data_IF_007280565076
#
_entry.id   IF_007280565076
#
_cell.length_a   1.000
_cell.length_b   1.000
_cell.length_c   1.000
_cell.angle_alpha   90.00
_cell.angle_beta   90.00
_cell.angle_gamma   90.00
#
_symmetry.space_group_name_H-M   'P 1'
#
loop_
_entity.id
_entity.type
_entity.pdbx_description
1 polymer ?
#
# COMPACT_ATOMS: atom_id res chain seq x y z
N UNK A 1 -18.48 12.10 -5.54
CA UNK A 1 -19.23 12.66 -5.13
C UNK A 1 -19.41 12.84 -3.81
N UNK A 2 -19.64 13.76 -2.87
CA UNK A 2 -19.35 13.81 -1.17
C UNK A 2 -20.76 13.02 -0.92
N UNK A 3 -20.33 11.92 0.21
CA UNK A 3 -21.79 11.57 0.64
C UNK A 3 -22.56 12.40 1.70
N UNK A 4 -23.41 12.92 1.56
CA UNK A 4 -24.12 13.99 2.15
C UNK A 4 -25.41 13.13 3.00
N UNK A 5 -25.41 12.09 3.43
CA UNK A 5 -26.47 11.44 4.41
C UNK A 5 -25.47 10.94 5.87
N UNK A 6 -24.46 10.86 5.85
CA UNK A 6 -23.26 10.21 7.04
C UNK A 6 -23.05 11.05 7.74
N UNK A 7 -23.40 11.06 8.82
CA UNK A 7 -23.13 12.12 10.17
C UNK A 7 -21.21 11.19 10.60
N UNK A 8 -20.88 11.57 10.64
CA UNK A 8 -19.52 11.36 11.78
C UNK A 8 -19.51 11.93 13.25
N UNK A 9 -19.05 10.79 13.58
CA UNK A 9 -18.78 10.84 15.24
C UNK A 9 -17.82 11.62 15.44
N UNK A 10 -17.65 12.24 16.49
CA UNK A 10 -16.00 12.87 16.98
C UNK A 10 -14.84 12.22 17.18
N UNK A 11 -14.89 10.35 17.73
CA UNK A 11 -14.53 9.60 17.67
C UNK A 11 -13.85 9.10 15.93
N UNK A 12 -14.78 8.93 14.83
CA UNK A 12 -14.58 8.71 13.89
C UNK A 12 -13.68 9.99 13.49
N UNK A 13 -14.37 11.15 13.14
CA UNK A 13 -13.28 12.49 12.76
C UNK A 13 -11.80 12.35 13.63
N UNK A 14 -11.62 11.94 14.89
CA UNK A 14 -10.31 12.24 15.38
C UNK A 14 -9.63 10.94 14.69
N UNK A 15 -10.11 9.92 14.58
CA UNK A 15 -9.32 8.77 13.95
C UNK A 15 -8.83 8.68 12.84
N UNK A 16 -9.97 9.49 12.23
CA UNK A 16 -9.53 9.79 10.58
C UNK A 16 -8.26 10.63 10.18
N UNK A 17 -8.64 11.68 11.30
CA UNK A 17 -7.54 13.02 11.43
C UNK A 17 -5.88 12.20 11.52
N UNK A 18 -6.01 11.60 12.68
CA UNK A 18 -4.55 10.62 12.69
C UNK A 18 -3.74 10.04 11.75
N UNK A 19 -5.44 9.07 10.97
CA UNK A 19 -4.44 8.35 10.06
C UNK A 19 -3.94 9.19 8.82
N UNK A 20 -4.64 9.93 8.42
CA UNK A 20 -4.62 11.05 7.78
C UNK A 20 -3.21 11.87 7.66
N UNK A 21 -3.26 12.18 8.96
CA UNK A 21 -1.71 12.95 9.37
C UNK A 21 -0.68 12.02 9.15
N UNK A 22 -1.01 10.47 9.83
CA UNK A 22 0.17 9.68 9.43
C UNK A 22 0.83 9.24 7.68
N UNK A 23 -0.16 9.80 7.08
CA UNK A 23 0.16 9.80 5.47
C UNK A 23 1.07 10.29 5.27
N UNK A 24 0.52 11.74 5.83
CA UNK A 24 1.33 13.24 5.61
C UNK A 24 2.54 12.95 5.98
N UNK A 25 2.87 12.90 7.37
CA UNK A 25 4.07 12.38 7.97
C UNK A 25 4.91 11.74 7.21
N UNK A 26 4.35 10.51 6.88
CA UNK A 26 5.45 9.38 6.02
C UNK A 26 5.92 10.22 4.56
N UNK A 27 4.85 10.54 3.86
CA UNK A 27 5.23 11.52 3.05
C UNK A 27 6.12 12.27 2.74
N UNK A 28 5.98 13.44 3.99
CA UNK A 28 6.63 14.42 4.05
C UNK A 28 8.36 13.85 4.48
N UNK A 29 8.61 12.90 5.26
CA UNK A 29 9.91 12.20 5.93
C UNK A 29 10.65 11.72 4.49
N UNK A 30 10.11 11.30 3.77
CA UNK A 30 10.82 10.40 2.63
C UNK A 30 10.96 11.33 1.27
N UNK A 31 12.43 11.96 0.76
CA UNK A 31 12.61 12.78 -0.23
C UNK A 31 11.69 12.44 -1.72
N UNK A 32 11.81 10.47 -1.78
CA UNK A 32 11.33 10.40 -2.67
C UNK A 32 10.23 10.44 -3.12
N UNK A 33 8.95 10.44 -2.36
CA UNK A 33 7.77 11.13 -1.87
C UNK A 33 7.40 12.58 -2.95
N UNK A 34 6.73 12.07 -3.78
CA UNK A 34 5.81 13.56 -3.93
C UNK A 34 5.45 14.62 -2.94
N UNK A 35 5.55 16.42 -2.90
CA UNK A 35 4.88 16.36 -2.05
C UNK A 35 3.42 16.59 -1.67
N UNK A 36 2.81 16.33 -0.30
CA UNK A 36 1.49 15.99 -0.14
C UNK A 36 0.95 17.34 0.38
N UNK A 37 -0.15 18.13 -0.75
CA UNK A 37 -0.58 18.78 -1.22
C UNK A 37 -2.11 19.13 -1.01
N UNK A 38 -2.64 18.21 0.16
CA UNK A 38 -4.57 18.41 0.44
C UNK A 38 -4.41 17.04 1.33
N UNK A 39 -4.66 17.38 2.14
CA UNK A 39 -5.01 16.07 3.16
C UNK A 39 -6.87 16.68 3.86
N UNK A 40 -8.03 15.53 3.87
CA UNK A 40 -9.20 16.16 4.28
C UNK A 40 -9.38 14.69 5.09
N UNK A 41 -10.55 15.27 6.05
CA UNK A 41 -11.23 13.84 6.72
C UNK A 41 -12.41 13.47 6.16
N UNK A 42 -12.74 14.85 5.12
CA UNK A 42 -14.00 14.98 4.34
C UNK A 42 -14.39 13.16 3.86
N UNK A 43 -15.35 12.68 4.35
CA UNK A 43 -15.66 11.25 3.10
C UNK A 43 -15.96 11.39 1.64
N UNK A 44 -15.35 10.40 1.05
CA UNK A 44 -15.49 10.60 -0.72
C UNK A 44 -16.08 8.99 -1.04
N UNK A 45 -16.87 8.81 -1.14
CA UNK A 45 -17.28 7.60 -1.57
C UNK A 45 -17.23 6.60 -0.40
N UNK A 46 -16.67 5.72 -0.68
CA UNK A 46 -16.62 4.79 0.60
C UNK A 46 -15.01 4.84 1.06
N UNK A 47 -14.65 5.85 1.09
CA UNK A 47 -13.27 6.58 2.29
C UNK A 47 -13.73 7.39 2.75
N UNK A 48 -12.80 7.24 4.31
CA UNK A 48 -13.39 7.85 4.98
C UNK A 48 -12.69 9.21 5.25
N UNK A 49 -11.62 9.19 4.54
CA UNK A 49 -10.83 10.51 4.12
C UNK A 49 -9.63 10.60 3.37
N UNK A 50 -8.72 11.43 2.80
CA UNK A 50 -7.65 10.95 1.75
C UNK A 50 -6.49 12.02 1.94
N UNK A 51 -5.44 11.61 1.79
CA UNK A 51 -3.85 12.26 1.64
C UNK A 51 -4.05 12.44 0.16
N UNK A 52 -3.74 13.49 -0.54
CA UNK A 52 -3.23 13.93 -1.96
C UNK A 52 -1.91 14.21 -2.23
N UNK A 53 -1.14 13.27 -2.96
CA UNK A 53 0.06 13.93 -3.48
C UNK A 53 0.66 14.40 -4.67
N UNK A 54 1.20 15.34 -5.01
CA UNK A 54 1.45 16.01 -5.89
C UNK A 54 1.76 15.02 -7.16
N UNK A 55 1.40 15.00 -8.49
CA UNK A 55 1.35 14.21 -9.94
C UNK A 55 2.49 13.16 -9.52
N UNK A 56 1.49 11.97 -10.26
CA UNK A 56 2.05 10.86 -10.99
C UNK A 56 3.84 11.34 -11.73
N UNK A 57 4.94 10.74 -11.78
CA UNK A 57 5.79 11.00 -12.77
C UNK A 57 5.47 10.42 -13.80
N UNK A 58 5.33 11.09 -14.90
CA UNK A 58 4.60 10.31 -16.17
C UNK A 58 5.55 9.23 -17.27
N UNK A 59 6.73 9.74 -16.25
CA UNK A 59 7.59 8.34 -17.00
C UNK A 59 7.44 7.31 -16.61
N UNK A 60 6.09 6.31 -15.85
CA UNK A 60 6.30 5.68 -15.72
C UNK A 60 6.99 4.40 -15.06
N UNK A 61 7.79 4.70 -14.76
CA UNK A 61 9.23 4.00 -14.41
C UNK A 61 9.57 4.53 -12.94
N UNK A 62 9.46 3.57 -11.81
CA UNK A 62 9.56 3.71 -10.43
C UNK A 62 10.48 2.81 -9.85
N UNK A 63 11.51 3.28 -9.41
CA UNK A 63 12.63 2.77 -8.74
C UNK A 63 12.17 1.65 -7.47
N UNK A 64 12.97 0.80 -7.31
CA UNK A 64 12.54 0.36 -5.87
C UNK A 64 12.35 1.14 -4.55
N UNK A 65 13.34 2.24 -4.45
CA UNK A 65 13.50 3.08 -3.63
C UNK A 65 12.27 3.88 -3.52
N UNK A 66 11.52 3.67 -4.62
CA UNK A 66 10.44 4.68 -4.88
C UNK A 66 8.91 3.49 -4.36
N UNK A 67 8.98 2.87 -5.04
CA UNK A 67 7.76 1.74 -4.39
C UNK A 67 8.01 1.46 -2.77
N UNK A 68 9.58 0.96 -2.29
CA UNK A 68 9.18 0.84 -0.81
C UNK A 68 9.13 2.53 0.34
N UNK A 69 9.12 3.54 -0.66
CA UNK A 69 8.80 4.85 0.22
C UNK A 69 6.87 4.81 -0.05
N UNK A 70 6.23 4.43 -1.40
CA UNK A 70 5.19 4.22 -1.39
C UNK A 70 4.17 3.39 -0.21
N UNK A 71 5.06 2.04 -0.14
CA UNK A 71 4.32 1.10 0.44
C UNK A 71 4.43 1.51 2.34
N UNK A 72 6.05 2.64 2.47
CA UNK A 72 5.88 3.63 4.16
C UNK A 72 4.44 4.22 3.80
N UNK A 73 4.57 5.11 3.10
CA UNK A 73 3.16 5.93 3.15
C UNK A 73 2.17 5.48 3.46
N UNK A 74 1.85 4.23 2.68
CA UNK A 74 0.52 3.76 3.00
C UNK A 74 0.79 3.08 4.28
N UNK A 75 1.41 2.53 4.86
CA UNK A 75 1.48 1.86 6.63
C UNK A 75 1.10 3.08 7.37
N UNK A 76 1.56 4.49 7.16
CA UNK A 76 1.43 5.38 7.63
C UNK A 76 0.34 6.04 8.69
N UNK A 77 -0.54 5.67 7.85
CA UNK A 77 -2.36 5.80 8.53
C UNK A 77 -2.56 4.72 9.69
N UNK A 78 -2.45 3.45 9.38
CA UNK A 78 -2.39 2.29 10.41
C UNK A 78 -1.57 2.72 11.65
N UNK A 79 -0.14 2.76 10.84
CA UNK A 79 0.88 2.97 12.26
C UNK A 79 0.16 3.81 13.36
N UNK A 80 0.14 5.38 12.51
CA UNK A 80 -0.77 6.54 13.77
C UNK A 80 -1.63 5.68 14.47
N UNK A 81 -2.23 4.99 13.74
CA UNK A 81 -3.67 4.62 14.67
C UNK A 81 -3.45 3.56 15.48
N UNK A 82 -2.05 2.89 15.36
CA UNK A 82 -1.30 1.86 16.14
C UNK A 82 -0.98 2.68 17.27
N UNK A 83 -0.11 3.84 17.61
CA UNK A 83 0.47 4.60 18.19
C UNK A 83 -0.29 5.75 18.95
N UNK A 84 -1.39 5.89 18.60
CA UNK A 84 -1.95 7.06 19.25
C UNK A 84 -3.53 6.49 19.63
N UNK A 85 -4.43 5.22 19.31
CA UNK A 85 -5.24 4.95 19.89
C UNK A 85 -4.69 3.30 20.47
N UNK A 86 -3.81 2.71 20.26
CA UNK A 86 -3.20 1.52 20.75
C UNK A 86 -3.67 0.58 20.04
N UNK A 87 -4.20 0.72 18.85
CA UNK A 87 -5.15 -0.36 18.24
C UNK A 87 -5.28 -0.12 16.88
N UNK A 88 -5.77 -0.87 15.82
CA UNK A 88 -5.69 -0.20 14.05
C UNK A 88 -7.53 -0.57 14.05
N UNK A 89 -7.59 0.41 13.17
CA UNK A 89 -9.36 0.40 12.86
C UNK A 89 -9.21 -0.34 10.96
N UNK A 90 -10.44 -0.46 11.30
CA UNK A 90 -10.82 -1.13 9.51
C UNK A 90 -10.80 -0.23 8.03
N UNK A 91 -10.67 0.90 8.92
CA UNK A 91 -9.75 1.94 8.11
C UNK A 91 -8.63 2.03 7.08
N UNK A 92 -7.82 1.47 7.47
CA UNK A 92 -6.87 0.76 6.75
C UNK A 92 -6.66 -0.18 5.88
N UNK A 93 -7.69 -0.71 5.62
CA UNK A 93 -7.88 -1.88 4.59
C UNK A 93 -7.57 -1.73 3.45
N UNK A 94 -7.52 -0.42 2.88
CA UNK A 94 -7.46 -0.01 1.14
C UNK A 94 -5.68 0.24 1.34
N UNK A 95 -5.56 0.76 2.46
CA UNK A 95 -3.99 1.07 2.36
C UNK A 95 -2.82 -0.31 2.49
N UNK A 96 -3.89 -1.49 3.31
CA UNK A 96 -3.01 -2.70 3.28
C UNK A 96 -3.17 -3.30 1.73
N UNK A 97 -4.22 -3.54 1.45
CA UNK A 97 -4.35 -4.00 0.04
C UNK A 97 -3.25 -3.52 -0.86
N UNK A 98 -3.51 -2.10 -1.05
CA UNK A 98 -2.29 -1.33 -2.14
C UNK A 98 -1.09 -1.84 -1.54
N UNK A 99 -0.42 -1.28 -0.38
CA UNK A 99 0.74 -2.44 -0.15
C UNK A 99 1.10 -3.49 -0.17
N UNK A 100 -0.04 -4.29 -0.29
CA UNK A 100 0.52 -5.64 -0.72
C UNK A 100 0.50 -5.92 -1.91
N UNK A 101 -0.59 -5.20 -2.78
CA UNK A 101 -0.34 -5.47 -4.44
C UNK A 101 1.25 -5.17 -4.56
N UNK A 102 1.44 -3.83 -4.08
CA UNK A 102 3.08 -3.46 -4.54
C UNK A 102 4.12 -4.61 -4.38
N UNK A 103 4.13 -5.24 -2.67
CA UNK A 103 5.24 -5.52 -2.87
C UNK A 103 4.86 -6.54 -3.53
N UNK A 104 3.79 -7.73 -3.57
CA UNK A 104 3.80 -8.68 -4.23
C UNK A 104 4.61 -8.38 -6.38
N UNK A 105 3.79 -7.10 -6.30
CA UNK A 105 4.69 -7.03 -7.91
C UNK A 105 6.22 -6.68 -7.67
N UNK A 106 6.65 -6.42 -6.78
CA UNK A 106 7.78 -5.47 -7.05
C UNK A 106 8.75 -7.33 -6.50
N UNK A 107 8.06 -8.41 -6.25
CA UNK A 107 8.85 -9.70 -5.54
C UNK A 107 8.32 -10.38 -7.19
N UNK A 108 7.29 -10.64 -7.48
CA UNK A 108 7.12 -11.79 -8.49
C UNK A 108 7.04 -11.45 -9.73
N UNK A 109 7.10 -9.76 -10.26
CA UNK A 109 6.62 -9.10 -11.85
C UNK A 109 8.31 -8.50 -12.07
N UNK A 110 8.81 -7.72 -10.68
CA UNK A 110 9.79 -6.69 -11.08
C UNK A 110 11.41 -7.53 -11.07
N UNK A 111 11.03 -8.21 -10.35
CA UNK A 111 12.44 -8.68 -9.94
C UNK A 111 13.26 -8.03 -8.98
N UNK A 112 12.78 -7.47 -7.72
CA UNK A 112 12.96 -6.77 -6.72
C UNK A 112 13.68 -7.42 -5.70
N UNK A 113 13.27 -8.73 -5.01
CA UNK A 113 13.87 -9.20 -4.40
C UNK A 113 15.06 -9.87 -4.41
N UNK A 114 15.79 -9.76 -3.62
CA UNK A 114 17.21 -10.34 -3.20
C UNK A 114 17.17 -11.88 -3.51
N UNK A 115 16.61 -12.22 -2.79
CA UNK A 115 16.45 -13.71 -2.44
C UNK A 115 15.93 -14.78 -3.76
N UNK A 116 14.94 -14.13 -4.48
CA UNK A 116 14.33 -14.30 -5.69
C UNK A 116 14.86 -13.87 -6.75
N UNK A 117 15.73 -12.76 -6.85
CA UNK A 117 16.41 -12.94 -8.15
C UNK A 117 15.17 -11.55 -8.97
N UNK A 118 16.15 -11.45 -10.47
CA UNK A 118 15.41 -11.10 -11.43
C UNK A 118 14.74 -11.92 -12.53
N UNK A 119 13.75 -12.58 -11.55
CA UNK A 119 12.83 -13.53 -12.17
C UNK A 119 11.40 -13.29 -11.81
N UNK A 120 10.46 -12.95 -13.43
CA UNK A 120 8.81 -13.12 -13.28
C UNK A 120 8.65 -14.38 -12.78
N UNK A 121 7.63 -14.67 -11.95
CA UNK A 121 6.96 -15.47 -11.43
C UNK A 121 5.77 -15.18 -11.76
N UNK A 122 4.44 -16.43 -12.48
CA UNK A 122 3.66 -16.18 -12.73
C UNK A 122 2.94 -16.07 -14.35
N UNK A 123 1.64 -15.85 -13.72
CA UNK A 123 1.37 -15.71 -15.76
C UNK A 123 1.27 -14.68 -16.04
N UNK A 124 1.87 -14.37 -17.69
CA UNK A 124 1.14 -13.59 -17.88
C UNK A 124 -0.10 -13.14 -17.71
N UNK A 125 -0.85 -12.00 -17.68
CA UNK A 125 -2.15 -11.20 -17.68
C UNK A 125 -2.29 -11.22 -19.27
N UNK A 126 -2.30 -12.07 -20.18
CA UNK A 126 -2.26 -12.25 -21.51
C UNK A 126 -3.79 -12.18 -22.57
N UNK A 127 -3.81 -13.40 -21.96
CA UNK A 127 -5.44 -13.97 -22.64
C UNK A 127 -6.41 -14.10 -21.66
N UNK A 128 -7.42 -13.12 -21.49
CA UNK A 128 -8.46 -13.44 -21.01
C UNK A 128 -9.64 -14.94 -20.79
N UNK A 129 -9.23 -16.01 -22.31
CA UNK A 129 -10.03 -16.74 -22.57
C UNK A 129 -9.38 -18.01 -21.82
N UNK A 130 -7.68 -18.08 -21.56
CA UNK A 130 -6.77 -19.14 -20.98
C UNK A 130 -6.90 -19.32 -19.78
N UNK A 131 -6.51 -17.68 -19.10
CA UNK A 131 -6.88 -17.73 -17.76
C UNK A 131 -8.73 -17.63 -17.70
N UNK A 132 -9.48 -17.97 -18.02
CA UNK A 132 -10.55 -18.36 -17.41
C UNK A 132 -10.95 -20.19 -17.43
N UNK A 133 -10.80 -20.52 -18.21
CA UNK A 133 -11.13 -21.70 -18.72
C UNK A 133 -10.08 -23.26 -17.57
N UNK A 134 -8.13 -22.34 -17.92
CA UNK A 134 -7.36 -23.20 -16.69
C UNK A 134 -7.15 -23.04 -14.88
N UNK A 135 -8.63 -22.10 -14.68
CA UNK A 135 -7.61 -21.48 -13.57
C UNK A 135 -6.26 -21.20 -13.23
N UNK A 136 -6.17 -20.73 -12.43
CA UNK A 136 -4.84 -20.19 -11.95
C UNK A 136 -3.74 -21.28 -11.44
N UNK A 137 -3.26 -21.65 -12.52
CA UNK A 137 -2.07 -22.21 -12.29
C UNK A 137 -1.06 -21.98 -12.56
N UNK A 138 -0.70 -21.66 -11.04
CA UNK A 138 0.65 -21.10 -10.89
C UNK A 138 2.17 -21.79 -11.54
N UNK A 139 2.57 -20.81 -11.84
CA UNK A 139 3.82 -21.46 -13.09
C UNK A 139 5.23 -21.91 -12.30
N UNK A 140 5.13 -21.63 -11.17
CA UNK A 140 5.88 -21.72 -9.96
C UNK A 140 5.58 -23.11 -9.06
N UNK A 141 6.49 -23.57 -8.11
CA UNK A 141 6.86 -24.61 -7.25
C UNK A 141 5.26 -24.25 -6.03
N UNK A 142 5.17 -24.81 -4.90
CA UNK A 142 4.72 -24.67 -3.89
C UNK A 142 5.88 -23.75 -3.05
N UNK A 143 7.06 -24.86 -2.85
CA UNK A 143 8.02 -23.61 -2.50
C UNK A 143 8.75 -22.61 -3.37
N UNK A 144 8.45 -22.19 -4.16
CA UNK A 144 8.50 -20.39 -4.46
C UNK A 144 7.51 -19.92 -4.26
N UNK A 145 6.15 -20.37 -4.22
CA UNK A 145 4.90 -19.59 -4.01
C UNK A 145 5.63 -18.87 -2.24
N UNK A 146 5.43 -20.20 -1.64
CA UNK A 146 6.08 -19.78 0.34
C UNK A 146 7.02 -18.59 0.11
N UNK A 147 8.15 -18.85 -0.39
CA UNK A 147 9.25 -18.22 -0.45
C UNK A 147 8.81 -16.32 -0.87
N UNK A 148 7.45 -16.41 -2.17
CA UNK A 148 7.63 -15.09 -2.48
C UNK A 148 6.40 -14.69 -1.31
N UNK A 149 5.69 -15.49 -0.61
CA UNK A 149 4.38 -14.91 0.36
C UNK A 149 5.64 -14.42 1.84
N UNK A 150 6.47 -15.03 2.04
CA UNK A 150 7.82 -14.85 3.06
C UNK A 150 8.53 -13.25 2.57
N UNK A 151 8.59 -13.17 1.68
CA UNK A 151 9.12 -11.93 0.46
C UNK A 151 8.47 -10.77 0.81
N UNK A 152 7.06 -11.07 0.58
CA UNK A 152 6.10 -9.77 0.79
C UNK A 152 5.73 -9.74 2.23
N UNK A 153 5.79 -10.40 2.85
CA UNK A 153 5.79 -10.07 4.34
C UNK A 153 6.73 -9.67 5.04
N UNK A 154 8.19 -10.17 4.79
CA UNK A 154 9.16 -8.87 4.82
C UNK A 154 9.19 -7.34 4.37
N UNK A 155 9.14 -7.46 3.42
CA UNK A 155 8.59 -6.48 2.68
C UNK A 155 7.83 -5.35 3.49
N UNK A 156 6.79 -5.72 3.56
CA UNK A 156 5.33 -5.16 4.59
C UNK A 156 5.77 -4.96 6.09
N UNK A 157 6.80 -5.90 6.56
CA UNK A 157 7.49 -5.60 8.14
C UNK A 157 8.27 -4.40 7.98
N UNK A 158 9.01 -4.34 7.00
CA UNK A 158 10.36 -3.36 6.91
C UNK A 158 9.36 -2.07 6.75
N UNK A 159 9.16 -1.66 6.28
CA UNK A 159 8.15 -0.73 5.95
C UNK A 159 7.05 -0.51 6.72
N UNK A 160 6.22 -0.76 7.62
CA UNK A 160 5.66 -0.70 8.71
C UNK A 160 6.23 -0.16 9.81
N UNK A 161 7.74 -0.89 10.26
CA UNK A 161 8.39 -0.52 10.89
C UNK A 161 9.12 1.23 10.79
N UNK A 162 9.68 0.97 9.72
CA UNK A 162 9.90 2.14 9.31
C UNK A 162 8.92 3.43 8.74
N UNK A 163 7.78 3.01 8.99
CA UNK A 163 6.41 4.25 8.90
C UNK A 163 6.63 4.52 10.59
N UNK A 164 6.65 3.01 11.55
CA UNK A 164 6.62 3.76 13.28
C UNK A 164 7.83 4.57 13.27
N UNK A 165 9.12 4.66 12.95
CA UNK A 165 10.45 5.37 13.56
C UNK A 165 10.45 6.53 12.93
N UNK A 166 9.26 6.90 11.94
CA UNK A 166 8.94 8.47 11.15
C UNK A 166 7.79 8.86 12.06
#
# INVERSE_FOLDING_TARGET
PRSTGRIISEKEKKVTAYHEAGHTICAWAMPQMDPVYKVTILPRGRTGGYSMVAGEDDSGLRTRTQLLSQIVFAMGGRTSEELVFAEPTTGASNDIEQATKIARAMVSEWGMSAKLGPVKYGEEEGDPFLGRTLGTKSTYSHEVARDIDEEVHRIIDACHTEAWET
#
